data_IF_060670352281
#
_entry.id   IF_060670352281
#
_cell.length_a   1.000
_cell.length_b   1.000
_cell.length_c   1.000
_cell.angle_alpha   90.00
_cell.angle_beta   90.00
_cell.angle_gamma   90.00
#
_symmetry.space_group_name_H-M   'P 1'
#
loop_
_entity.id
_entity.type
_entity.pdbx_description
1 polymer ?
#
# COMPACT_ATOMS: atom_id res chain seq x y z
N UNK A 1 -9.04 -5.34 -14.03
CA UNK A 1 -8.04 -4.66 -14.17
C UNK A 1 -7.07 -4.49 -15.27
N UNK A 2 -6.22 -3.45 -15.04
CA UNK A 2 -5.91 -2.90 -16.72
C UNK A 2 -4.19 -3.23 -16.56
N UNK A 3 -3.73 -3.39 -14.91
CA UNK A 3 -2.20 -3.28 -14.97
C UNK A 3 -2.13 -5.08 -14.31
N UNK A 4 -1.40 -6.48 -15.51
CA UNK A 4 -0.63 -7.14 -14.81
C UNK A 4 -0.09 -7.37 -13.70
N UNK A 5 1.33 -6.67 -13.73
CA UNK A 5 2.54 -6.26 -12.97
C UNK A 5 1.72 -5.43 -11.75
N UNK A 6 1.92 -5.71 -10.73
CA UNK A 6 1.66 -5.12 -8.83
C UNK A 6 3.20 -5.63 -8.13
N UNK A 7 3.05 -4.24 -7.14
CA UNK A 7 4.28 -4.05 -5.98
C UNK A 7 3.61 -3.89 -5.02
N UNK A 8 4.24 -4.70 -3.91
CA UNK A 8 4.11 -4.13 -2.66
C UNK A 8 4.99 -2.96 -2.18
N UNK A 9 4.56 -1.85 -2.19
CA UNK A 9 5.63 -1.13 -1.31
C UNK A 9 5.61 -0.96 0.06
N UNK A 10 6.59 -1.67 0.23
CA UNK A 10 7.01 -1.30 1.71
C UNK A 10 8.22 -1.55 1.86
N UNK A 11 8.70 -0.90 2.99
CA UNK A 11 10.55 -1.30 3.51
C UNK A 11 10.78 -2.46 3.87
N UNK A 12 11.76 -3.12 3.79
CA UNK A 12 12.54 -4.29 4.24
C UNK A 12 12.13 -4.81 5.80
N UNK A 13 11.92 -3.69 6.78
CA UNK A 13 11.85 -3.88 7.92
C UNK A 13 10.34 -3.63 8.51
N UNK A 14 9.11 -3.59 7.44
CA UNK A 14 8.13 -3.36 7.90
C UNK A 14 7.22 -5.04 8.23
N UNK A 15 8.22 -6.01 7.29
CA UNK A 15 7.44 -7.39 7.77
C UNK A 15 7.58 -7.87 9.26
N UNK A 16 6.62 -8.37 9.83
CA UNK A 16 6.45 -8.96 11.03
C UNK A 16 7.50 -9.99 11.57
N UNK A 17 7.99 -10.71 10.70
CA UNK A 17 9.21 -11.20 10.91
C UNK A 17 10.30 -10.93 11.45
N UNK A 18 10.52 -9.55 10.48
CA UNK A 18 11.32 -8.40 10.62
C UNK A 18 11.52 -7.71 11.62
N UNK A 19 9.93 -7.17 11.87
CA UNK A 19 9.90 -6.28 12.95
C UNK A 19 10.10 -6.29 14.15
N UNK A 20 10.01 -7.36 14.91
CA UNK A 20 10.22 -7.88 16.12
C UNK A 20 11.63 -7.87 16.83
N UNK A 21 12.51 -7.97 15.38
CA UNK A 21 13.96 -8.05 15.81
C UNK A 21 14.86 -7.08 15.37
N UNK A 22 14.51 -5.90 14.96
CA UNK A 22 14.62 -4.64 15.35
C UNK A 22 15.48 -4.56 16.53
N UNK A 23 16.70 -3.55 16.55
CA UNK A 23 17.57 -3.37 17.75
C UNK A 23 17.50 -1.45 17.45
N UNK A 24 17.19 -0.61 16.38
CA UNK A 24 18.11 0.04 15.95
C UNK A 24 16.75 0.75 15.20
N UNK A 25 16.66 2.20 14.84
CA UNK A 25 15.88 2.53 13.45
C UNK A 25 16.80 2.04 12.40
N UNK A 26 15.77 1.63 11.56
CA UNK A 26 16.15 0.93 10.39
C UNK A 26 16.39 2.11 9.11
N UNK A 27 17.40 1.88 8.20
CA UNK A 27 17.80 2.86 7.31
C UNK A 27 16.29 2.32 6.09
N UNK A 28 15.48 3.20 5.57
CA UNK A 28 14.61 3.13 4.42
C UNK A 28 15.48 2.62 3.27
N UNK A 29 15.07 1.88 1.88
CA UNK A 29 15.72 1.98 0.95
C UNK A 29 14.68 1.66 -0.24
N UNK A 30 12.60 1.95 -0.15
CA UNK A 30 11.72 1.56 -0.74
C UNK A 30 11.90 2.31 -2.03
N UNK A 31 12.39 3.88 -1.49
CA UNK A 31 13.02 4.91 -2.45
C UNK A 31 13.86 4.63 -3.52
N UNK A 32 14.91 3.98 -3.25
CA UNK A 32 16.02 3.73 -4.44
C UNK A 32 15.89 2.15 -5.00
N UNK A 33 14.83 1.39 -4.35
CA UNK A 33 14.74 0.12 -5.00
C UNK A 33 13.27 0.43 -5.79
N UNK A 34 12.14 1.29 -5.77
CA UNK A 34 11.17 1.98 -6.23
C UNK A 34 12.36 2.43 -7.76
N UNK A 35 12.80 3.53 -7.55
CA UNK A 35 13.58 3.65 -8.73
C UNK A 35 13.80 2.95 -10.00
N UNK A 36 14.46 2.25 -9.24
CA UNK A 36 14.88 1.32 -10.16
C UNK A 36 14.02 0.77 -10.88
N UNK A 37 12.87 0.14 -10.49
CA UNK A 37 12.02 -0.54 -10.63
C UNK A 37 11.08 0.70 -12.21
N UNK A 38 10.66 1.50 -11.23
CA UNK A 38 10.16 2.51 -12.12
C UNK A 38 10.90 2.68 -13.83
N UNK A 39 12.54 2.88 -13.84
CA UNK A 39 13.11 3.20 -14.82
C UNK A 39 13.05 1.70 -15.51
N UNK A 40 12.52 0.75 -15.04
CA UNK A 40 12.39 -0.54 -15.88
C UNK A 40 11.09 -0.85 -16.58
N UNK A 41 9.95 -0.73 -15.80
CA UNK A 41 8.64 -0.04 -16.03
C UNK A 41 8.68 0.86 -17.19
N UNK A 42 9.45 2.10 -17.16
CA UNK A 42 9.39 3.03 -18.20
C UNK A 42 10.15 2.51 -19.46
N UNK A 43 11.41 1.97 -19.52
CA UNK A 43 11.70 1.01 -20.45
C UNK A 43 10.60 0.33 -21.48
N UNK A 44 10.05 -0.30 -20.41
CA UNK A 44 9.02 -1.68 -21.06
C UNK A 44 7.69 -0.66 -22.04
N UNK A 45 7.42 0.59 -21.03
CA UNK A 45 6.18 1.15 -21.37
C UNK A 45 5.10 0.48 -20.68
N UNK A 46 5.50 0.14 -19.89
CA UNK A 46 4.55 -1.09 -18.95
C UNK A 46 3.64 0.12 -17.58
N UNK A 47 2.99 -0.30 -17.25
CA UNK A 47 1.53 0.32 -16.27
C UNK A 47 1.81 -0.81 -15.18
N UNK A 48 1.84 -0.29 -13.96
CA UNK A 48 1.75 -1.52 -12.85
C UNK A 48 0.56 -1.03 -11.35
N UNK A 49 0.66 -1.58 -10.71
CA UNK A 49 -0.19 -1.23 -9.29
C UNK A 49 0.23 -0.89 -8.50
N UNK A 50 0.63 -0.15 -7.27
CA UNK A 50 1.59 -0.37 -6.40
C UNK A 50 0.99 -0.04 -5.13
N UNK A 51 0.50 -1.17 -4.60
CA UNK A 51 0.09 -1.51 -3.16
C UNK A 51 0.95 -0.89 -2.17
N UNK A 52 0.65 0.71 -1.74
CA UNK A 52 1.24 1.46 -1.00
C UNK A 52 1.30 1.68 0.46
N UNK A 53 2.69 1.25 0.92
CA UNK A 53 2.04 1.64 2.55
C UNK A 53 2.09 2.34 3.19
N UNK A 54 1.24 2.87 4.11
CA UNK A 54 1.11 4.67 4.63
C UNK A 54 2.24 4.86 5.00
N UNK A 55 2.43 4.10 6.02
CA UNK A 55 4.40 5.04 6.78
C UNK A 55 5.15 5.15 5.30
N UNK A 56 5.50 4.62 4.26
CA UNK A 56 6.54 4.83 3.37
C UNK A 56 5.33 6.00 2.39
N UNK A 57 4.65 6.89 2.45
CA UNK A 57 3.72 6.91 1.51
C UNK A 57 3.70 8.72 2.39
N UNK A 58 4.13 8.76 3.56
CA UNK A 58 4.34 9.13 5.10
C UNK A 58 5.99 9.92 4.77
N UNK A 59 7.09 9.29 4.35
CA UNK A 59 8.22 9.67 4.58
C UNK A 59 8.96 10.00 3.22
N UNK A 60 7.75 9.41 2.62
CA UNK A 60 8.33 9.84 1.12
C UNK A 60 7.46 10.29 -0.32
N UNK A 61 6.52 11.33 0.35
CA UNK A 61 5.70 11.61 -0.64
C UNK A 61 5.74 12.09 -1.98
N UNK A 62 7.39 12.54 -2.20
CA UNK A 62 7.96 12.47 -3.67
C UNK A 62 8.12 11.12 -4.65
N UNK A 63 8.31 10.20 -4.23
CA UNK A 63 8.10 8.90 -4.39
C UNK A 63 6.75 8.52 -5.05
N UNK A 64 5.44 9.33 -3.76
CA UNK A 64 4.26 8.50 -4.30
C UNK A 64 3.44 9.38 -5.75
N UNK A 65 4.29 11.31 -5.65
CA UNK A 65 4.50 11.94 -6.39
C UNK A 65 4.81 11.37 -7.87
N UNK A 66 5.93 10.82 -8.08
CA UNK A 66 6.82 10.19 -8.82
C UNK A 66 6.05 8.77 -9.19
N UNK A 67 5.94 8.07 -8.38
CA UNK A 67 4.99 6.78 -8.96
C UNK A 67 3.28 7.54 -9.71
N UNK A 68 2.62 7.97 -9.22
CA UNK A 68 1.63 8.21 -9.69
C UNK A 68 1.52 9.12 -11.11
N UNK A 69 2.40 9.97 -11.09
CA UNK A 69 2.86 11.14 -12.54
C UNK A 69 3.41 10.12 -13.37
N UNK A 70 4.04 9.15 -13.26
CA UNK A 70 4.22 7.99 -13.99
C UNK A 70 3.28 7.13 -15.25
N UNK A 71 1.87 7.53 -14.28
CA UNK A 71 0.84 7.13 -14.42
C UNK A 71 0.68 5.55 -13.97
N UNK A 72 1.44 5.08 -12.67
CA UNK A 72 1.11 3.98 -12.56
C UNK A 72 -0.20 4.14 -11.23
N UNK A 73 -0.77 3.28 -10.61
CA UNK A 73 -1.52 3.52 -9.79
C UNK A 73 -1.36 3.03 -8.37
N UNK A 74 -1.95 4.29 -7.47
CA UNK A 74 -1.90 4.02 -6.01
C UNK A 74 -3.02 2.87 -5.48
N UNK A 75 -2.36 2.00 -4.97
CA UNK A 75 -3.32 1.47 -4.27
C UNK A 75 -2.75 1.28 -2.48
N UNK A 76 -3.66 0.65 -2.17
CA UNK A 76 -3.68 0.42 -0.30
C UNK A 76 -2.94 -0.29 0.12
N UNK A 77 -1.94 -0.82 0.62
CA UNK A 77 -1.40 -1.97 1.36
C UNK A 77 -1.67 -1.25 2.93
N UNK A 78 -2.59 -0.84 3.46
CA UNK A 78 -2.49 -0.33 4.44
C UNK A 78 -1.71 0.94 5.21
N UNK A 79 -2.24 1.22 6.30
CA UNK A 79 -1.18 2.33 6.70
C UNK A 79 -0.06 2.17 7.78
N UNK A 80 0.00 1.29 8.41
CA UNK A 80 0.74 0.93 9.20
C UNK A 80 1.47 -0.84 9.24
N UNK A 81 1.27 -1.65 8.41
CA UNK A 81 1.47 -2.86 7.86
C UNK A 81 1.17 -3.86 8.92
N UNK A 82 -0.21 -3.70 10.08
CA UNK A 82 -0.67 -4.17 10.81
C UNK A 82 -1.54 -5.68 10.24
N UNK A 83 -1.19 -6.89 10.19
CA UNK A 83 -2.10 -7.83 9.66
C UNK A 83 -3.77 -7.90 10.15
N UNK A 84 -4.45 -8.15 9.38
CA UNK A 84 -5.68 -7.84 9.48
C UNK A 84 -6.61 -8.91 11.00
N UNK A 85 -5.80 -10.06 10.92
CA UNK A 85 -5.91 -10.71 12.33
C UNK A 85 -5.41 -10.00 13.86
N UNK A 86 -4.63 -8.75 13.52
CA UNK A 86 -4.24 -7.99 15.00
C UNK A 86 -5.62 -6.79 14.96
N UNK A 87 -6.41 -6.89 13.70
CA UNK A 87 -6.60 -5.43 13.78
C UNK A 87 -8.36 -5.77 14.51
N UNK A 88 -9.03 -5.14 15.03
CA UNK A 88 -10.07 -4.77 15.41
C UNK A 88 -10.74 -4.22 14.19
N UNK A 89 -12.24 -5.00 13.62
CA UNK A 89 -13.13 -3.74 12.42
C UNK A 89 -12.72 -2.36 13.00
N UNK A 90 -13.16 -1.70 13.52
CA UNK A 90 -12.81 0.14 14.10
C UNK A 90 -11.43 0.36 13.72
N UNK A 91 -10.02 -0.07 14.09
CA UNK A 91 -9.31 -0.10 13.65
C UNK A 91 -8.42 -0.75 12.11
N UNK A 92 -9.03 -1.53 11.55
CA UNK A 92 -8.97 -1.10 10.21
C UNK A 92 -9.75 -0.24 9.55
N UNK A 93 -10.51 0.19 9.48
CA UNK A 93 -11.25 1.34 9.31
C UNK A 93 -10.51 2.84 9.43
N UNK A 94 -9.92 2.60 10.54
CA UNK A 94 -8.57 3.83 11.01
C UNK A 94 -7.55 3.55 10.26
N UNK A 95 -7.07 2.55 9.11
CA UNK A 95 -6.16 2.01 8.60
C UNK A 95 -6.09 2.38 7.06
N UNK A 96 -7.90 2.19 6.85
CA UNK A 96 -8.08 2.87 5.24
C UNK A 96 -8.14 4.29 4.92
N UNK A 97 -8.89 4.72 6.37
CA UNK A 97 -9.38 6.45 6.34
C UNK A 97 -7.42 7.42 5.92
N UNK A 98 -6.77 6.49 7.60
CA UNK A 98 -5.84 7.00 7.35
C UNK A 98 -4.60 7.22 6.05
N UNK A 99 -4.35 5.84 5.75
CA UNK A 99 -4.34 5.57 4.57
C UNK A 99 -4.56 6.68 3.19
N UNK A 100 -5.93 6.85 3.41
CA UNK A 100 -6.52 7.46 2.82
C UNK A 100 -6.18 9.07 2.69
N UNK A 101 -6.64 9.94 3.81
CA UNK A 101 -6.46 10.94 3.81
C UNK A 101 -4.68 11.35 3.63
N UNK A 102 -4.03 10.49 3.79
CA UNK A 102 -2.17 10.70 3.32
C UNK A 102 -2.13 10.72 1.87
N UNK A 103 -2.69 9.64 0.83
CA UNK A 103 -2.50 9.84 -0.36
C UNK A 103 -3.31 11.33 -0.96
N UNK A 104 -4.36 11.70 -0.33
CA UNK A 104 -4.97 12.62 -0.83
C UNK A 104 -4.35 14.08 -0.70
N UNK A 105 -3.38 14.12 0.45
CA UNK A 105 -2.62 15.17 0.70
C UNK A 105 -1.68 15.63 0.08
N UNK A 106 -1.25 14.09 -0.72
CA UNK A 106 0.17 13.84 -1.63
C UNK A 106 -0.41 14.62 -2.83
N UNK A 107 -1.85 13.90 -3.45
CA UNK A 107 -1.65 13.71 -4.78
C UNK A 107 -3.13 14.69 -5.14
N UNK A 108 -3.82 14.93 -4.41
CA UNK A 108 -5.34 16.11 -4.36
C UNK A 108 -6.50 14.74 -3.79
N UNK A 109 -7.34 15.65 -2.86
CA UNK A 109 -8.74 15.07 -2.82
C UNK A 109 -9.13 14.39 -3.28
N UNK A 110 -9.03 14.43 -4.95
CA UNK A 110 -10.38 13.53 -6.16
C UNK A 110 -9.55 12.19 -6.45
N UNK A 111 -8.34 11.99 -5.86
CA UNK A 111 -7.67 10.83 -6.28
C UNK A 111 -8.30 9.59 -5.77
N UNK A 112 -8.51 8.79 -6.57
CA UNK A 112 -9.27 7.50 -6.61
C UNK A 112 -8.24 6.67 -5.68
N UNK A 113 -9.00 5.45 -4.52
CA UNK A 113 -7.92 5.01 -4.50
C UNK A 113 -9.25 3.50 -4.07
N UNK A 114 -8.77 2.31 -5.30
CA UNK A 114 -9.70 1.71 -5.68
C UNK A 114 -8.97 0.05 -4.87
N UNK A 115 -7.89 -0.08 -5.08
CA UNK A 115 -7.13 -1.61 -4.86
C UNK A 115 -6.80 -1.69 -3.34
N UNK A 116 -6.62 -2.62 -2.61
CA UNK A 116 -6.25 -2.97 -1.68
C UNK A 116 -5.77 -4.03 -1.22
N UNK A 117 -4.45 -4.09 -0.80
CA UNK A 117 -3.49 -5.32 -0.33
C UNK A 117 -3.67 -6.07 0.56
N UNK A 118 -3.91 -6.50 1.57
CA UNK A 118 -3.60 -6.96 3.15
C UNK A 118 -1.77 -7.54 3.33
N UNK A 119 -1.60 -6.36 4.10
CA UNK A 119 0.00 -7.38 4.73
C UNK A 119 -0.18 -8.16 5.60
N UNK A 120 0.75 -9.04 4.67
CA UNK A 120 0.97 -10.37 5.12
C UNK A 120 0.21 -11.48 4.31
N UNK A 121 -0.53 -11.21 3.44
CA UNK A 121 -1.53 -11.57 2.87
C UNK A 121 -2.65 -12.35 3.87
N UNK A 122 -2.85 -11.36 4.91
CA UNK A 122 -3.98 -11.45 6.09
C UNK A 122 -5.11 -12.10 5.73
N UNK A 123 -5.48 -11.94 4.42
CA UNK A 123 -7.28 -11.48 4.06
C UNK A 123 -7.30 -13.15 3.80
N UNK A 124 -8.44 -14.04 4.91
CA UNK A 124 -8.80 -15.35 4.57
C UNK A 124 -9.90 -15.23 4.97
N UNK A 125 -10.51 -16.59 5.34
CA UNK A 125 -11.97 -17.37 6.11
C UNK A 125 -11.88 -16.35 7.50
N UNK A 126 -10.98 -16.53 8.26
CA UNK A 126 -10.76 -15.41 9.71
C UNK A 126 -11.18 -14.50 9.52
N UNK A 127 -10.74 -13.47 8.48
CA UNK A 127 -10.75 -12.08 8.26
C UNK A 127 -11.54 -11.45 7.75
N UNK A 128 -12.28 -12.43 6.74
CA UNK A 128 -13.14 -12.15 5.39
C UNK A 128 -13.75 -11.29 5.72
N UNK A 129 -14.32 -10.34 7.51
CA UNK A 129 -15.11 -9.54 7.51
C UNK A 129 -14.39 -8.59 7.11
N UNK A 130 -13.26 -8.22 6.87
CA UNK A 130 -12.55 -7.24 5.99
C UNK A 130 -13.03 -6.52 4.80
N UNK A 131 -13.41 -7.26 3.69
CA UNK A 131 -14.19 -7.07 2.76
C UNK A 131 -15.07 -6.59 2.34
N UNK A 132 -16.13 -6.70 3.59
CA UNK A 132 -17.95 -5.55 3.19
C UNK A 132 -16.83 -4.42 4.09
N UNK A 133 -16.34 -4.06 4.60
CA UNK A 133 -15.58 -2.65 5.33
C UNK A 133 -15.11 -2.14 3.75
N UNK A 134 -14.34 -2.68 3.46
CA UNK A 134 -13.48 -2.04 2.04
C UNK A 134 -14.21 -1.87 1.06
N UNK A 135 -15.74 -2.51 1.00
CA UNK A 135 -16.73 -2.08 0.31
C UNK A 135 -17.05 -0.62 1.10
N UNK A 136 -17.60 -0.53 1.97
CA UNK A 136 -17.89 0.36 2.61
C UNK A 136 -17.09 1.95 2.74
N UNK A 137 -15.62 1.75 2.87
CA UNK A 137 -14.73 2.47 2.12
C UNK A 137 -14.64 3.02 0.83
N UNK A 138 -15.40 2.18 0.03
CA UNK A 138 -15.07 2.59 -1.46
C UNK A 138 -14.07 1.86 -2.27
N UNK A 139 -13.25 1.11 -1.57
CA UNK A 139 -12.58 0.11 -2.47
C UNK A 139 -13.26 -1.03 -3.29
N UNK A 140 -12.71 -1.00 -4.34
CA UNK A 140 -13.27 -1.61 -5.80
C UNK A 140 -13.14 -3.06 -5.65
N UNK A 141 -12.02 -3.15 -5.87
CA UNK A 141 -11.41 -4.84 -5.61
C UNK A 141 -9.84 -5.06 -4.32
N UNK A 142 -9.58 -6.26 -3.76
CA UNK A 142 -8.92 -6.92 -2.97
C UNK A 142 -7.74 -7.59 -3.90
N UNK A 143 -6.62 -7.63 -3.82
CA UNK A 143 -5.63 -8.36 -4.35
C UNK A 143 -4.90 -9.36 -3.69
N UNK A 144 -5.48 -10.29 -2.54
CA UNK A 144 -5.16 -10.77 -1.53
C UNK A 144 -5.73 -12.16 -1.83
N UNK A 145 -7.01 -12.46 -1.80
CA UNK A 145 -7.64 -13.19 -2.42
C UNK A 145 -8.65 -13.42 -4.04
#
# INVERSE_FOLDING_TARGET
MINAITIDLEDWYHPELVRKHLRDDPRPQARQSTEKILRLLDRYGVKATFFTLGDVAERDPGLVRRIHGGGHEIASHGMSHMPLWELSPGAFDGELEAFGRTVRSILGDDIPIRGFRAPTFSLDESTIHALPRLAEHRYLYDSSV
#
